data_IF_056779129030
#
_entry.id   IF_056779129030
#
_cell.length_a   1.000
_cell.length_b   1.000
_cell.length_c   1.000
_cell.angle_alpha   90.00
_cell.angle_beta   90.00
_cell.angle_gamma   90.00
#
_symmetry.space_group_name_H-M   'P 1'
#
loop_
_entity.id
_entity.type
_entity.pdbx_description
1 polymer ?
#
# COMPACT_ATOMS: atom_id res chain seq x y z
N UNK A 1 4.71 -5.69 -27.44
CA UNK A 1 4.91 -5.01 -26.45
C UNK A 1 5.18 -3.59 -26.84
N UNK A 2 3.92 -2.28 -26.59
CA UNK A 2 4.90 -1.39 -26.90
C UNK A 2 5.82 -0.65 -26.33
N UNK A 3 6.32 -0.32 -27.80
CA UNK A 3 8.18 0.63 -27.70
C UNK A 3 7.78 2.02 -27.60
N UNK A 4 8.50 2.70 -26.20
CA UNK A 4 9.05 3.70 -25.54
C UNK A 4 7.14 4.42 -25.11
N UNK A 5 6.11 3.46 -25.10
CA UNK A 5 5.14 4.04 -24.32
C UNK A 5 5.22 4.41 -22.84
N UNK A 6 4.46 5.07 -21.91
CA UNK A 6 4.66 5.63 -20.78
C UNK A 6 3.10 4.84 -20.21
N UNK A 7 3.29 4.30 -18.98
CA UNK A 7 1.85 3.67 -18.45
C UNK A 7 1.61 4.53 -16.70
N UNK A 8 0.92 5.13 -16.48
CA UNK A 8 0.90 6.18 -15.52
C UNK A 8 -0.04 5.44 -14.59
N UNK A 9 -0.57 4.23 -14.72
CA UNK A 9 -1.47 3.10 -13.95
C UNK A 9 -0.34 2.89 -12.70
N UNK A 10 -0.50 2.54 -11.42
CA UNK A 10 0.34 1.90 -10.42
C UNK A 10 0.53 0.35 -10.92
N UNK A 11 1.93 -0.16 -10.45
CA UNK A 11 2.61 -1.48 -10.63
C UNK A 11 2.44 -2.10 -8.94
N UNK A 12 2.53 -3.18 -8.54
CA UNK A 12 3.07 -3.72 -7.53
C UNK A 12 4.35 -4.60 -7.83
N UNK A 13 5.32 -4.71 -6.96
CA UNK A 13 6.45 -5.73 -6.67
C UNK A 13 6.13 -7.32 -7.29
N UNK A 14 4.30 -7.21 -6.53
CA UNK A 14 4.26 -8.52 -6.66
C UNK A 14 3.40 -8.80 -8.01
N UNK A 15 3.63 -8.04 -8.89
CA UNK A 15 2.96 -8.03 -10.09
C UNK A 15 3.70 -8.54 -11.21
N UNK A 16 5.09 -8.89 -10.66
CA UNK A 16 6.55 -9.21 -11.55
C UNK A 16 6.46 -10.51 -11.95
N UNK A 17 5.87 -11.43 -10.70
CA UNK A 17 5.99 -12.97 -11.03
C UNK A 17 4.48 -13.15 -11.71
N UNK A 18 3.89 -13.07 -12.07
CA UNK A 18 2.48 -13.12 -12.88
C UNK A 18 2.74 -12.92 -14.18
N UNK A 19 3.65 -11.77 -14.02
CA UNK A 19 3.50 -11.14 -15.39
C UNK A 19 5.27 -11.94 -16.65
N UNK A 20 6.00 -12.31 -15.79
CA UNK A 20 7.35 -13.24 -16.13
C UNK A 20 6.20 -14.34 -16.69
N UNK A 21 5.96 -15.21 -15.82
CA UNK A 21 4.60 -16.30 -16.10
C UNK A 21 4.10 -16.07 -17.31
N UNK A 22 3.31 -15.24 -17.69
CA UNK A 22 2.37 -15.24 -19.15
C UNK A 22 3.81 -14.92 -20.48
N UNK A 23 4.18 -14.03 -19.84
CA UNK A 23 5.65 -13.78 -20.79
C UNK A 23 6.46 -14.75 -21.25
N UNK A 24 6.81 -16.36 -20.61
CA UNK A 24 7.45 -17.31 -20.59
C UNK A 24 6.41 -18.48 -21.21
N UNK A 25 5.02 -18.24 -21.35
CA UNK A 25 4.03 -19.27 -21.51
C UNK A 25 3.25 -20.39 -20.62
N UNK A 26 3.55 -19.99 -19.58
CA UNK A 26 3.73 -21.23 -18.08
C UNK A 26 1.95 -21.29 -18.60
N UNK A 27 1.42 -22.21 -18.37
CA UNK A 27 -0.05 -23.03 -18.29
C UNK A 27 -0.29 -22.03 -17.16
N UNK A 28 -0.06 -21.89 -16.09
CA UNK A 28 -0.64 -21.69 -15.23
C UNK A 28 0.31 -20.99 -14.29
N UNK A 29 -0.66 -19.80 -13.54
CA UNK A 29 0.02 -19.03 -11.93
C UNK A 29 -0.83 -19.69 -10.87
N UNK A 30 0.08 -19.68 -9.96
CA UNK A 30 -1.16 -20.48 -8.63
C UNK A 30 -1.74 -19.35 -8.18
N UNK A 31 -3.04 -19.93 -7.45
CA UNK A 31 -4.26 -19.01 -7.11
C UNK A 31 -3.72 -18.15 -6.03
N UNK A 32 -2.87 -18.18 -4.73
CA UNK A 32 -2.02 -17.47 -3.70
C UNK A 32 -1.37 -16.73 -4.09
N UNK A 33 -0.85 -16.34 -5.88
CA UNK A 33 -0.42 -15.16 -5.78
C UNK A 33 -1.74 -13.98 -6.28
N UNK A 34 -1.05 -13.06 -5.19
CA UNK A 34 -1.79 -11.46 -5.41
C UNK A 34 -1.27 -10.79 -6.48
N UNK A 35 -0.55 -10.72 -6.54
CA UNK A 35 -0.43 -10.16 -8.49
C UNK A 35 -0.93 -10.08 -9.49
N UNK A 36 -1.31 -8.85 -10.23
CA UNK A 36 -1.72 -9.18 -11.38
C UNK A 36 -0.70 -9.07 -12.40
N UNK A 37 -0.82 -9.61 -13.21
CA UNK A 37 0.33 -9.32 -14.49
C UNK A 37 -0.10 -8.18 -15.20
N UNK A 38 1.05 -7.88 -15.69
CA UNK A 38 1.24 -6.37 -16.63
C UNK A 38 1.51 -6.76 -18.11
N UNK A 39 1.07 -7.81 -18.22
CA UNK A 39 0.94 -7.42 -19.72
C UNK A 39 -0.25 -6.96 -20.89
N UNK A 40 -1.34 -6.86 -20.33
CA UNK A 40 -2.34 -5.94 -20.66
C UNK A 40 -1.64 -4.63 -20.42
N UNK A 41 -0.56 -3.95 -20.15
CA UNK A 41 -0.08 -2.98 -19.63
C UNK A 41 1.01 -2.84 -20.73
N UNK A 42 1.58 -3.85 -20.99
CA UNK A 42 2.91 -3.55 -21.56
C UNK A 42 2.56 -3.42 -23.30
N UNK A 43 1.54 -4.04 -23.61
CA UNK A 43 0.67 -4.59 -24.92
C UNK A 43 0.15 -3.18 -25.24
N UNK A 44 -0.39 -2.45 -23.91
CA UNK A 44 -1.41 -1.01 -24.30
C UNK A 44 -0.97 -0.56 -23.01
N UNK A 45 -0.48 0.77 -23.02
CA UNK A 45 0.38 1.78 -21.73
C UNK A 45 -1.30 2.28 -21.59
N UNK A 46 -2.33 2.33 -22.18
CA UNK A 46 -3.69 2.36 -21.83
C UNK A 46 -5.05 1.42 -21.34
N UNK A 47 -4.01 0.40 -21.09
CA UNK A 47 -4.93 -0.91 -20.66
C UNK A 47 -5.18 -0.54 -19.08
N UNK A 48 -6.54 -1.10 -18.63
CA UNK A 48 -7.04 -0.59 -17.59
C UNK A 48 -6.23 -2.02 -16.69
N UNK A 49 -6.09 -1.20 -15.17
CA UNK A 49 -5.69 -2.73 -14.09
C UNK A 49 -7.31 -2.53 -13.18
N UNK A 50 -7.25 -3.61 -12.85
CA UNK A 50 -8.81 -4.05 -12.23
C UNK A 50 -8.84 -3.49 -10.53
N UNK A 51 -7.55 -3.25 -9.80
CA UNK A 51 -7.36 -3.19 -8.54
C UNK A 51 -6.51 -1.95 -8.40
N UNK A 52 -6.02 -0.82 -7.61
CA UNK A 52 -5.07 -0.09 -7.59
C UNK A 52 -4.02 -0.73 -6.52
N UNK A 53 -2.45 -0.27 -6.64
CA UNK A 53 -2.03 -0.99 -5.88
C UNK A 53 -1.97 -1.07 -4.26
N UNK A 54 -1.43 -2.13 -3.54
CA UNK A 54 -1.31 -2.29 -2.34
C UNK A 54 0.27 -2.16 -1.84
N UNK A 55 0.04 -1.72 -0.45
CA UNK A 55 1.41 -1.45 0.19
C UNK A 55 1.14 -1.62 1.38
N UNK A 56 1.70 -2.99 1.99
CA UNK A 56 1.22 -2.94 4.08
C UNK A 56 2.62 -2.97 4.29
N UNK A 57 2.52 -2.21 5.94
CA UNK A 57 4.04 -2.33 6.83
C UNK A 57 3.17 -2.46 7.58
N UNK A 58 3.31 -4.19 7.97
CA UNK A 58 2.50 -4.58 9.20
C UNK A 58 1.56 -4.52 9.57
N UNK A 59 0.82 -4.51 10.38
CA UNK A 59 -0.93 -5.12 10.79
C UNK A 59 -0.96 -3.94 10.58
N UNK A 60 -2.51 -3.29 9.85
CA UNK A 60 -2.88 -1.87 10.35
C UNK A 60 -2.59 -1.07 9.48
N UNK A 61 -1.27 -1.13 9.22
CA UNK A 61 -0.75 0.13 8.19
C UNK A 61 -0.67 -0.19 6.89
N UNK A 62 -1.75 0.06 5.89
CA UNK A 62 -2.07 0.00 5.04
C UNK A 62 -2.07 0.95 3.73
N UNK A 63 -1.60 0.87 2.73
CA UNK A 63 -2.31 2.04 1.88
C UNK A 63 -2.14 1.37 0.18
N UNK A 64 -3.37 1.75 -0.42
CA UNK A 64 -3.62 2.01 -1.75
C UNK A 64 -3.86 3.26 -2.56
N UNK A 65 -2.79 2.54 -3.56
CA UNK A 65 -2.86 3.32 -4.71
C UNK A 65 -3.21 3.53 -5.94
N UNK A 66 -3.88 4.53 -6.45
CA UNK A 66 -4.85 4.43 -7.72
C UNK A 66 -4.12 4.98 -8.56
N UNK A 67 -4.03 5.29 -9.68
CA UNK A 67 -3.80 6.12 -11.14
C UNK A 67 -3.87 8.16 -10.45
N UNK A 68 -5.13 7.86 -10.19
CA UNK A 68 -5.57 9.56 -9.35
C UNK A 68 -5.42 10.09 -8.32
N UNK A 69 -5.36 8.69 -7.13
CA UNK A 69 -5.37 8.95 -5.15
C UNK A 69 -4.52 8.19 -4.75
N UNK A 70 -3.31 8.89 -3.70
CA UNK A 70 -3.14 7.64 -2.75
C UNK A 70 -3.75 7.88 -1.60
N UNK A 71 -4.03 6.64 -0.77
CA UNK A 71 -4.77 6.61 0.52
C UNK A 71 -3.90 5.98 1.67
N UNK A 72 -3.73 6.26 2.32
CA UNK A 72 -3.19 5.89 3.52
C UNK A 72 -4.03 5.54 4.83
N UNK A 73 -4.14 4.37 5.78
CA UNK A 73 -5.03 4.39 7.07
C UNK A 73 -3.81 3.52 7.65
N UNK A 74 -3.25 4.46 9.23
CA UNK A 74 -2.55 4.01 10.09
C UNK A 74 -3.62 2.92 11.18
N UNK A 75 -2.01 2.20 11.74
CA UNK A 75 -3.18 1.38 13.11
C UNK A 75 -3.62 1.98 13.90
N UNK A 76 -3.24 3.19 14.20
CA UNK A 76 -3.95 3.84 15.47
C UNK A 76 -5.41 4.74 14.51
N UNK A 77 -5.79 4.12 13.26
CA UNK A 77 -6.78 4.55 12.59
C UNK A 77 -6.80 5.93 11.81
N UNK A 78 -5.87 6.57 12.23
CA UNK A 78 -5.16 7.76 11.43
C UNK A 78 -5.34 7.58 9.72
N UNK A 79 -5.77 8.24 8.78
CA UNK A 79 -5.99 8.57 7.74
C UNK A 79 -5.49 9.72 6.66
N UNK A 80 -4.76 9.26 5.89
CA UNK A 80 -4.01 10.19 5.08
C UNK A 80 -5.01 10.12 3.45
N UNK A 81 -5.06 11.26 2.50
CA UNK A 81 -6.03 11.06 1.11
C UNK A 81 -4.89 12.53 0.60
N UNK A 82 -4.38 11.87 -0.65
CA UNK A 82 -4.04 12.84 -1.25
C UNK A 82 -4.52 12.16 -2.60
N UNK A 83 -4.62 13.91 -3.76
CA UNK A 83 -4.87 13.88 -5.09
C UNK A 83 -3.71 13.93 -5.65
N UNK A 84 -3.31 12.61 -6.67
CA UNK A 84 -2.09 12.54 -6.87
C UNK A 84 -1.88 13.38 -8.50
N UNK A 85 -2.99 13.88 -8.76
CA UNK A 85 -3.15 14.63 -9.99
C UNK A 85 -2.44 16.32 -10.21
N UNK A 86 -3.27 16.41 -8.69
CA UNK A 86 -3.20 17.92 -8.30
C UNK A 86 -1.83 18.36 -7.11
N UNK A 87 -1.73 17.27 -6.55
CA UNK A 87 -0.86 17.36 -5.44
C UNK A 87 0.52 16.65 -5.52
N UNK A 88 1.06 16.19 -6.53
CA UNK A 88 1.85 14.65 -7.13
C UNK A 88 3.10 14.59 -5.62
N UNK A 89 3.46 15.63 -5.06
CA UNK A 89 4.45 15.66 -3.64
C UNK A 89 3.59 15.49 -2.48
N UNK A 90 2.15 15.48 -2.63
CA UNK A 90 1.34 14.55 -1.31
C UNK A 90 1.64 15.65 -0.04
N UNK A 91 1.35 16.80 -0.16
CA UNK A 91 1.43 18.06 1.11
C UNK A 91 -0.60 18.27 1.18
N UNK A 92 -1.13 17.75 0.65
CA UNK A 92 -2.07 18.27 1.08
C UNK A 92 -3.51 17.10 1.63
N UNK A 93 -3.48 16.70 2.51
CA UNK A 93 -3.94 15.65 3.17
C UNK A 93 -5.57 16.08 3.14
N UNK A 94 -6.52 15.35 2.64
CA UNK A 94 -7.83 15.28 2.13
C UNK A 94 -8.76 14.01 3.36
N UNK A 95 -8.03 13.78 3.83
CA UNK A 95 -8.84 12.46 4.72
C UNK A 95 -9.97 12.95 5.54
N UNK A 96 -9.47 14.51 5.88
CA UNK A 96 -10.71 15.19 6.85
C UNK A 96 -12.16 15.60 6.03
N UNK A 97 -12.22 15.96 4.61
CA UNK A 97 -13.01 16.62 3.85
C UNK A 97 -14.16 15.36 4.03
N UNK A 98 -15.31 15.56 4.59
CA UNK A 98 -16.43 14.32 4.20
C UNK A 98 -16.91 13.88 2.53
N UNK A 99 -16.52 14.87 1.54
CA UNK A 99 -16.55 14.57 0.23
C UNK A 99 -16.02 13.34 -0.09
N UNK A 100 -14.64 13.06 0.47
CA UNK A 100 -13.91 12.01 0.01
C UNK A 100 -14.23 10.71 0.78
N UNK A 101 -14.87 10.50 1.56
CA UNK A 101 -15.55 9.62 2.62
C UNK A 101 -15.63 8.31 1.59
N UNK A 102 -16.75 8.59 0.62
CA UNK A 102 -17.10 7.33 -0.45
C UNK A 102 -15.46 7.15 -0.84
N UNK A 103 -15.13 7.72 -1.38
CA UNK A 103 -13.07 7.48 -1.74
C UNK A 103 -12.38 6.48 -1.11
N UNK A 104 -12.63 7.28 0.04
CA UNK A 104 -11.53 6.67 1.55
C UNK A 104 -11.96 4.78 1.99
N UNK A 105 -13.81 5.10 1.68
CA UNK A 105 -13.99 3.53 2.07
C UNK A 105 -14.05 2.95 0.59
N UNK A 106 -13.62 2.94 -0.63
CA UNK A 106 -13.60 2.40 -1.48
C UNK A 106 -12.04 1.59 -1.53
N UNK A 107 -11.00 2.76 -1.35
CA UNK A 107 -9.54 2.11 -1.21
C UNK A 107 -9.48 1.54 -0.04
N UNK A 108 -9.97 1.36 0.91
CA UNK A 108 -9.91 0.95 2.16
C UNK A 108 -10.40 -0.77 2.02
N UNK A 109 -11.76 -1.00 1.40
CA UNK A 109 -11.89 -2.44 0.82
C UNK A 109 -11.05 -3.27 -0.11
N UNK A 110 -9.95 -2.49 -0.57
CA UNK A 110 -8.97 -3.09 -0.95
C UNK A 110 -7.52 -3.63 0.12
N UNK A 111 -8.11 -3.17 1.39
CA UNK A 111 -7.26 -3.81 2.57
C UNK A 111 -7.11 -5.34 2.76
N UNK A 112 -5.97 -5.50 3.19
CA UNK A 112 -5.70 -7.00 4.17
C UNK A 112 -7.48 -6.97 4.77
N UNK A 113 -7.77 -7.91 4.84
CA UNK A 113 -9.22 -8.20 5.78
C UNK A 113 -8.34 -8.93 7.23
N UNK A 114 -7.64 -9.59 7.37
CA UNK A 114 -6.99 -10.23 8.62
C UNK A 114 -5.48 -10.25 8.31
N UNK A 115 -4.58 -9.42 8.63
CA UNK A 115 -3.67 -9.07 8.79
C UNK A 115 -2.82 -10.03 9.22
N UNK A 116 -1.79 -10.98 9.02
CA UNK A 116 -1.33 -12.16 9.91
C UNK A 116 -0.42 -10.79 10.90
N UNK A 117 -0.63 -11.99 12.42
CA UNK A 117 0.34 -11.39 13.09
C UNK A 117 1.78 -11.20 12.74
N UNK A 118 2.57 -10.64 13.29
CA UNK A 118 4.08 -10.94 13.25
C UNK A 118 4.06 -11.91 13.99
N UNK A 119 4.89 -13.14 13.46
CA UNK A 119 5.60 -14.69 14.00
C UNK A 119 6.14 -14.01 15.32
N UNK A 120 6.02 -14.85 16.39
CA UNK A 120 5.92 -14.83 17.53
C UNK A 120 7.63 -14.57 18.28
N UNK A 121 8.32 -13.42 18.68
CA UNK A 121 9.86 -13.63 18.77
C UNK A 121 10.14 -12.41 17.71
N UNK A 122 9.29 -12.29 16.47
CA UNK A 122 9.72 -11.55 15.43
C UNK A 122 10.04 -9.77 15.73
N UNK A 123 11.17 -9.09 15.75
CA UNK A 123 11.27 -7.79 16.39
C UNK A 123 11.37 -6.61 15.09
N UNK A 124 10.32 -7.36 13.86
CA UNK A 124 10.34 -6.62 12.87
C UNK A 124 9.54 -5.33 12.72
N UNK A 125 10.52 -4.33 12.95
CA UNK A 125 9.81 -2.85 13.06
C UNK A 125 8.33 -2.55 13.64
N UNK A 126 7.75 -3.20 14.57
CA UNK A 126 6.16 -3.43 15.20
C UNK A 126 6.68 -2.41 16.09
N UNK A 127 5.35 -1.38 15.45
CA UNK A 127 4.85 -0.05 16.91
C UNK A 127 3.57 -0.82 17.11
N UNK A 128 3.80 -1.26 18.26
CA UNK A 128 3.02 -1.92 19.57
C UNK A 128 2.03 -0.75 20.41
N UNK A 129 0.65 -0.51 19.99
CA UNK A 129 0.72 0.71 21.41
C UNK A 129 -0.21 -0.62 22.24
N UNK A 130 -0.07 -0.82 23.22
CA UNK A 130 -0.54 -1.59 24.11
C UNK A 130 -1.78 -0.70 25.06
N UNK A 131 -2.79 -1.85 25.78
CA UNK A 131 -4.20 -1.16 25.76
C UNK A 131 -3.77 0.12 27.15
N UNK A 132 -2.92 0.34 27.97
CA UNK A 132 -2.36 1.10 29.26
C UNK A 132 -1.98 2.33 28.07
N UNK A 133 -2.17 2.72 27.05
CA UNK A 133 -1.21 3.69 26.25
C UNK A 133 0.15 3.47 26.01
N UNK A 134 0.79 2.66 26.55
CA UNK A 134 2.22 2.89 25.86
C UNK A 134 2.30 2.34 24.26
N UNK A 135 3.47 3.02 24.08
CA UNK A 135 4.08 2.63 22.48
C UNK A 135 5.21 1.98 22.63
N UNK A 136 5.48 0.84 21.92
CA UNK A 136 6.92 0.37 21.97
C UNK A 136 7.21 0.20 20.44
N UNK A 137 8.17 0.78 20.23
CA UNK A 137 9.29 -0.16 18.62
C UNK A 137 10.06 -0.85 18.65
N UNK A 138 9.78 -1.92 18.46
CA UNK A 138 11.03 -3.45 18.34
C UNK A 138 11.25 -3.50 19.70
N UNK A 139 10.13 -3.82 20.63
CA UNK A 139 9.96 -4.08 21.85
C UNK A 139 11.21 -3.36 22.94
N UNK A 140 11.16 -1.76 22.69
CA UNK A 140 11.52 -0.78 23.16
C UNK A 140 10.29 0.43 23.38
N UNK A 141 10.37 0.64 24.91
CA UNK A 141 9.33 1.48 25.24
C UNK A 141 9.68 3.03 24.19
N UNK A 142 8.74 3.91 23.38
CA UNK A 142 8.81 5.26 23.48
C UNK A 142 8.73 5.76 24.67
N UNK A 143 9.40 6.70 25.46
CA UNK A 143 8.47 7.44 26.53
C UNK A 143 8.07 8.59 25.74
N UNK A 144 7.26 9.11 26.11
CA UNK A 144 6.22 10.37 26.00
C UNK A 144 7.31 11.83 25.25
N UNK A 145 8.34 11.76 25.98
CA UNK A 145 9.48 12.80 25.32
C UNK A 145 10.00 11.96 24.76
N UNK A 146 10.71 10.96 24.53
CA UNK A 146 11.55 10.18 23.90
C UNK A 146 11.70 11.52 22.59
N UNK A 147 13.00 11.51 22.52
CA UNK A 147 13.80 12.27 21.14
C UNK A 147 13.64 12.04 19.69
N UNK A 148 13.18 12.64 18.66
CA UNK A 148 13.15 12.10 17.54
C UNK A 148 14.71 11.29 16.96
N UNK A 149 14.84 10.23 16.99
CA UNK A 149 16.42 9.41 16.27
C UNK A 149 17.18 10.85 15.29
N UNK A 150 18.03 11.95 15.01
CA UNK A 150 18.83 12.66 14.75
C UNK A 150 19.10 11.60 13.80
N UNK A 151 19.48 11.87 12.48
CA UNK A 151 20.11 11.20 11.35
C UNK A 151 21.33 11.90 11.66
N UNK A 152 22.44 11.04 12.18
CA UNK A 152 23.79 11.46 11.96
C UNK A 152 24.38 11.51 10.30
#
# INVERSE_FOLDING_TARGET
ISKGARCGRPAELLDIYPTLAELCGLKSVPEEIEGLSLVPQLKDAQAPRSRPAITSHGPGNDSARSEAHRYIRYADGSEELYDMRKDPHEFKNLASDPKTKKLRKKLASYFPKNPAKPVEGSNARLIERKKDGSVYWQNTLIEKDAKIPEYE
#
